data_IF_498659773771
#
_entry.id   IF_498659773771
#
_cell.length_a   1.000
_cell.length_b   1.000
_cell.length_c   1.000
_cell.angle_alpha   90.00
_cell.angle_beta   90.00
_cell.angle_gamma   90.00
#
_symmetry.space_group_name_H-M   'P 1'
#
loop_
_entity.id
_entity.type
_entity.pdbx_description
1 polymer ?
#
# COMPACT_ATOMS: atom_id res chain seq x y z
N UNK A 1 3.55 -6.43 11.64
CA UNK A 1 2.25 -5.66 11.56
C UNK A 1 1.23 -6.34 10.26
N UNK A 2 0.00 -6.20 10.66
CA UNK A 2 -0.57 -7.13 9.77
C UNK A 2 -1.17 -5.97 8.64
N UNK A 3 -0.37 -5.61 7.31
CA UNK A 3 -0.51 -5.02 6.15
C UNK A 3 -1.13 -5.57 5.28
N UNK A 4 -2.12 -4.88 4.35
CA UNK A 4 -2.68 -5.20 3.19
C UNK A 4 -2.01 -4.41 1.68
N UNK A 5 -2.10 -4.66 0.91
CA UNK A 5 -1.67 -4.01 -0.34
C UNK A 5 -3.29 -3.64 -0.91
N UNK A 6 -3.98 -2.09 -0.24
CA UNK A 6 -4.91 -1.73 -1.02
C UNK A 6 -4.91 -1.85 -2.33
N UNK A 7 -4.30 -1.09 -3.02
CA UNK A 7 -4.03 -0.55 -4.08
C UNK A 7 -2.25 -0.27 -4.60
N UNK A 8 -2.18 -0.71 -5.87
CA UNK A 8 -0.84 -0.14 -6.82
C UNK A 8 -1.49 0.48 -7.99
N UNK A 9 -0.67 2.25 -7.88
CA UNK A 9 -1.29 2.93 -8.93
C UNK A 9 -0.25 3.64 -9.59
N UNK A 10 -0.27 3.77 -10.71
CA UNK A 10 0.37 4.78 -11.60
C UNK A 10 0.66 6.03 -11.77
N UNK A 11 -0.50 6.84 -10.66
CA UNK A 11 -0.56 7.97 -10.86
C UNK A 11 -1.40 8.63 -9.76
N UNK A 12 -1.11 9.63 -9.13
CA UNK A 12 -0.89 10.76 -8.05
C UNK A 12 -2.70 10.49 -7.81
N UNK A 13 -3.26 10.53 -9.16
CA UNK A 13 -4.72 11.18 -8.64
C UNK A 13 -5.74 9.62 -8.29
N UNK A 14 -5.08 8.52 -9.14
CA UNK A 14 -6.01 7.27 -8.46
C UNK A 14 -5.74 6.97 -7.13
N UNK A 15 -4.32 7.44 -6.45
CA UNK A 15 -3.95 7.01 -5.20
C UNK A 15 -5.01 8.60 -4.16
N UNK A 16 -4.99 9.47 -4.38
CA UNK A 16 -5.89 10.30 -3.68
C UNK A 16 -7.43 10.30 -4.06
N UNK A 17 -7.87 9.73 -4.73
CA UNK A 17 -8.95 8.93 -4.99
C UNK A 17 -9.55 8.01 -4.27
N UNK A 18 -8.25 6.83 -4.17
CA UNK A 18 -8.49 5.78 -3.08
C UNK A 18 -8.14 5.85 -1.08
N UNK A 19 -7.44 6.91 -1.62
CA UNK A 19 -7.34 7.38 0.14
C UNK A 19 -8.51 8.47 0.44
N UNK A 20 -9.17 8.94 -0.34
CA UNK A 20 -10.43 9.46 -0.32
C UNK A 20 -11.32 8.94 0.14
N UNK A 21 -11.16 7.75 -0.57
CA UNK A 21 -12.68 6.18 -0.42
C UNK A 21 -12.37 5.59 0.80
N UNK A 22 -11.20 5.19 1.33
CA UNK A 22 -10.85 5.09 2.36
C UNK A 22 -10.87 5.50 3.67
N UNK A 23 -10.90 7.08 3.40
CA UNK A 23 -11.28 8.11 4.30
C UNK A 23 -12.46 8.36 4.94
N UNK A 24 -13.63 8.00 3.53
CA UNK A 24 -14.59 8.08 3.69
C UNK A 24 -15.59 6.65 4.46
N UNK A 25 -15.03 5.53 4.01
CA UNK A 25 -14.76 4.05 4.61
C UNK A 25 -14.44 4.19 6.10
N UNK A 26 -14.23 5.07 6.93
CA UNK A 26 -13.49 5.57 8.29
C UNK A 26 -12.47 4.99 8.66
N UNK A 27 -11.48 4.54 7.68
CA UNK A 27 -10.03 4.64 7.96
C UNK A 27 -9.67 6.09 8.14
N UNK A 28 -8.48 5.72 8.80
CA UNK A 28 -7.50 7.12 9.17
C UNK A 28 -6.36 7.19 8.95
N UNK A 29 -5.99 8.07 8.70
CA UNK A 29 -4.80 8.06 8.11
C UNK A 29 -3.30 7.46 8.33
N UNK A 30 -3.41 7.34 9.88
CA UNK A 30 -2.50 6.53 10.61
C UNK A 30 -2.38 4.96 10.46
N UNK A 31 -3.49 4.27 10.03
CA UNK A 31 -3.66 3.00 9.36
C UNK A 31 -3.21 2.87 8.38
N UNK A 32 -3.20 3.70 7.17
CA UNK A 32 -2.39 4.34 5.69
C UNK A 32 -0.80 4.19 6.12
N UNK A 33 -0.47 3.84 5.06
CA UNK A 33 0.88 3.71 4.62
C UNK A 33 1.42 3.76 3.30
N UNK A 34 1.94 4.78 2.57
CA UNK A 34 2.26 4.90 1.26
C UNK A 34 3.39 4.90 0.65
N UNK A 35 3.99 3.70 -0.30
CA UNK A 35 5.28 3.33 -0.21
C UNK A 35 5.73 3.92 -2.07
N UNK A 36 6.26 4.70 -2.04
CA UNK A 36 6.52 5.75 -3.80
C UNK A 36 8.48 5.13 -3.62
N UNK A 37 8.95 5.68 -4.63
CA UNK A 37 10.26 5.67 -5.32
C UNK A 37 10.39 7.03 -5.06
N UNK A 38 11.27 7.19 -4.71
CA UNK A 38 11.75 8.29 -4.61
C UNK A 38 12.05 9.35 -5.84
N UNK A 39 12.34 8.91 -7.00
CA UNK A 39 11.90 9.82 -8.16
C UNK A 39 10.73 9.88 -8.41
N UNK A 40 9.42 9.27 -7.49
CA UNK A 40 8.00 9.73 -7.53
C UNK A 40 8.08 11.25 -6.84
N UNK A 41 7.79 12.55 -7.36
CA UNK A 41 7.64 13.55 -6.92
C UNK A 41 6.50 13.39 -6.54
N UNK A 42 5.38 13.59 -4.87
CA UNK A 42 4.33 13.75 -4.50
C UNK A 42 4.13 15.19 -4.86
N UNK A 43 3.32 15.59 -5.49
CA UNK A 43 3.01 17.00 -5.61
C UNK A 43 1.31 16.81 -5.35
N UNK A 44 1.59 17.03 -3.72
CA UNK A 44 -0.09 16.87 -2.73
C UNK A 44 0.42 16.96 -1.42
N UNK A 45 -0.57 17.13 -1.05
CA UNK A 45 -0.48 17.48 0.80
C UNK A 45 -1.36 16.09 1.03
N UNK A 46 -0.70 14.58 0.46
CA UNK A 46 -0.61 13.38 1.69
C UNK A 46 -0.34 13.38 2.99
N UNK A 47 -1.91 13.52 3.68
CA UNK A 47 -1.93 13.16 4.98
C UNK A 47 -1.82 11.98 5.35
N UNK A 48 -0.80 11.18 5.17
CA UNK A 48 -0.48 9.80 5.66
C UNK A 48 1.01 9.63 5.69
N UNK A 49 1.69 8.78 6.61
CA UNK A 49 3.37 8.63 6.52
C UNK A 49 3.41 7.76 5.26
N UNK A 50 4.58 8.26 4.74
CA UNK A 50 4.94 8.30 3.37
C UNK A 50 6.25 7.20 3.25
N UNK A 51 6.86 6.32 2.44
CA UNK A 51 8.03 5.87 2.67
C UNK A 51 8.21 5.97 0.96
N UNK A 52 9.64 6.47 0.96
CA UNK A 52 10.95 6.60 0.24
C UNK A 52 11.40 6.16 0.10
N UNK A 53 11.58 4.98 -1.66
CA UNK A 53 12.78 4.32 -1.49
C UNK A 53 13.69 4.31 -2.48
N UNK A 54 14.59 4.23 -3.15
CA UNK A 54 15.43 4.84 -3.79
C UNK A 54 15.54 4.01 -4.99
N UNK A 55 14.78 2.56 -4.74
CA UNK A 55 14.93 1.30 -5.88
C UNK A 55 13.66 0.34 -5.62
N UNK A 56 13.41 0.09 -6.92
CA UNK A 56 12.51 -1.09 -6.79
C UNK A 56 12.18 -2.05 -6.40
N UNK A 57 13.51 -3.14 -6.36
CA UNK A 57 13.49 -4.08 -5.53
C UNK A 57 13.51 -4.02 -3.92
N UNK A 58 14.01 -2.52 -3.49
CA UNK A 58 13.91 -2.18 -2.38
C UNK A 58 12.22 -1.84 -1.48
N UNK A 59 11.67 -1.18 -2.53
CA UNK A 59 10.22 -0.82 -2.71
C UNK A 59 9.19 -2.32 -2.44
N UNK A 60 9.42 -3.37 -3.08
CA UNK A 60 9.04 -4.62 -3.06
C UNK A 60 9.46 -5.76 -2.04
N UNK A 61 11.15 -5.01 -0.91
CA UNK A 61 11.20 -5.90 0.06
C UNK A 61 10.25 -4.95 1.24
N UNK A 62 10.20 -3.81 1.20
CA UNK A 62 9.48 -3.26 2.36
C UNK A 62 7.97 -3.98 2.85
N UNK A 63 7.53 -3.59 1.06
CA UNK A 63 6.07 -4.03 0.92
C UNK A 63 5.85 -5.71 1.22
N UNK A 64 6.93 -6.44 1.10
CA UNK A 64 6.99 -8.03 1.64
C UNK A 64 7.05 -8.01 3.28
N UNK A 65 7.96 -7.40 3.62
CA UNK A 65 7.82 -6.98 5.06
C UNK A 65 6.30 -6.63 6.07
N UNK A 66 5.79 -5.59 5.27
CA UNK A 66 4.46 -4.86 5.72
C UNK A 66 3.59 -6.16 6.00
N UNK A 67 3.08 -6.68 4.56
CA UNK A 67 2.17 -7.57 4.36
C UNK A 67 2.63 -8.82 4.62
N UNK A 68 1.47 -9.38 5.15
CA UNK A 68 1.36 -10.86 5.72
C UNK A 68 0.45 -11.33 4.68
N UNK A 69 1.66 -12.76 4.60
CA UNK A 69 1.53 -13.61 3.10
C UNK A 69 1.13 -15.36 3.85
N UNK A 70 0.05 -15.56 4.67
CA UNK A 70 -0.33 -15.92 5.61
C UNK A 70 -1.01 -17.57 4.31
N UNK A 71 -1.85 -16.56 2.88
CA UNK A 71 -1.75 -17.95 1.89
C UNK A 71 -1.73 -17.04 0.73
N UNK A 72 -1.05 -16.47 0.48
CA UNK A 72 -0.59 -15.89 -0.87
C UNK A 72 -0.13 -16.60 -1.75
N UNK A 73 -0.54 -17.48 -2.60
CA UNK A 73 0.37 -18.25 -3.63
C UNK A 73 1.64 -17.43 -4.41
N UNK A 74 2.12 -18.19 -4.69
CA UNK A 74 3.96 -17.91 -5.06
C UNK A 74 3.48 -17.35 -6.61
N UNK A 75 2.63 -17.57 -7.34
CA UNK A 75 2.28 -17.10 -8.74
C UNK A 75 1.58 -15.50 -8.34
N UNK A 76 0.97 -15.43 -7.20
CA UNK A 76 0.46 -14.31 -7.02
C UNK A 76 1.19 -13.54 -6.73
N UNK A 77 2.26 -13.46 -5.97
CA UNK A 77 3.04 -12.82 -5.04
C UNK A 77 4.37 -12.39 -6.18
N UNK A 78 4.46 -13.06 -7.40
CA UNK A 78 5.30 -12.82 -8.70
C UNK A 78 4.72 -12.04 -9.69
N UNK A 79 2.86 -11.94 -9.77
CA UNK A 79 2.31 -11.30 -10.62
C UNK A 79 2.74 -9.68 -9.94
N UNK A 80 2.24 -9.75 -8.42
CA UNK A 80 1.85 -8.55 -7.72
C UNK A 80 3.82 -7.76 -7.65
N UNK A 81 4.58 -8.79 -7.47
CA UNK A 81 6.14 -8.10 -7.54
C UNK A 81 6.31 -7.62 -8.96
N UNK A 82 5.76 -7.97 -10.12
CA UNK A 82 6.12 -7.58 -11.56
C UNK A 82 5.20 -6.14 -11.63
N UNK A 83 4.04 -6.51 -10.97
CA UNK A 83 2.90 -5.08 -11.24
C UNK A 83 3.93 -4.19 -10.05
N UNK A 84 3.95 -4.43 -9.04
CA UNK A 84 4.66 -3.30 -8.26
C UNK A 84 5.82 -2.24 -8.93
N UNK A 85 6.60 -3.43 -9.59
CA UNK A 85 7.92 -3.09 -10.12
C UNK A 85 8.09 -2.20 -11.56
N UNK A 86 6.91 -2.72 -12.43
CA UNK A 86 6.82 -1.96 -13.83
C UNK A 86 5.45 -0.83 -13.60
N UNK A 87 4.66 -0.92 -12.59
CA UNK A 87 3.16 -0.04 -13.21
C UNK A 87 3.58 0.56 -11.80
N UNK A 88 3.57 0.03 -10.14
CA UNK A 88 3.77 0.61 -8.95
C UNK A 88 4.69 1.74 -8.54
N UNK A 89 4.08 3.35 -9.16
CA UNK A 89 4.65 4.33 -8.86
C UNK A 89 4.16 4.53 -7.26
N UNK A 90 3.11 4.08 -6.84
CA UNK A 90 2.39 4.73 -5.71
C UNK A 90 1.65 3.18 -5.19
N UNK A 91 2.44 2.73 -3.79
CA UNK A 91 1.43 1.20 -3.37
C UNK A 91 1.08 1.74 -1.83
N UNK A 92 0.16 1.57 -1.68
CA UNK A 92 -1.42 2.17 -0.80
C UNK A 92 -1.11 0.86 -0.06
N UNK A 93 -0.51 0.80 1.39
CA UNK A 93 -0.77 -0.39 2.52
C UNK A 93 -1.82 0.17 3.38
N UNK A 94 -2.52 -0.81 3.98
CA UNK A 94 -3.53 -0.21 5.27
C UNK A 94 -3.07 -1.40 5.76
N UNK A 95 -2.79 -0.95 7.61
CA UNK A 95 -3.09 -1.88 8.68
C UNK A 95 -4.75 -2.43 8.62
N UNK A 96 -4.37 -3.71 8.24
CA UNK A 96 -4.97 -4.51 9.44
C UNK A 96 -5.38 -4.19 10.71
N UNK A 97 -6.08 -3.10 11.21
CA UNK A 97 -6.05 -2.94 12.22
C UNK A 97 -5.94 -4.00 13.15
N UNK A 98 -5.86 -4.13 14.31
CA UNK A 98 -6.14 -5.58 15.61
C UNK A 98 -7.11 -5.17 16.27
N UNK A 99 -8.44 -4.32 15.11
CA UNK A 99 -9.72 -3.86 15.74
C UNK A 99 -10.84 -4.28 15.10
N UNK A 100 -10.96 -4.91 14.25
CA UNK A 100 -12.40 -5.60 13.44
C UNK A 100 -12.08 -7.10 13.60
N UNK A 101 -11.83 -8.05 15.02
CA UNK A 101 -12.55 -8.57 14.52
C UNK A 101 -14.54 -8.71 14.54
N UNK A 102 -14.98 -8.57 13.18
CA UNK A 102 -15.90 -9.03 12.86
C UNK A 102 -16.12 -10.60 13.03
N UNK A 103 -16.79 -10.58 14.42
CA UNK A 103 -17.15 -12.00 14.89
C UNK A 103 -18.57 -12.42 13.58
N UNK A 104 -18.58 -14.17 13.30
CA UNK A 104 -19.52 -14.48 13.13
C UNK A 104 -20.26 -15.34 14.43
N UNK A 105 -21.32 -14.84 15.03
CA UNK A 105 -21.87 -15.45 15.99
C UNK A 105 -23.13 -16.37 15.01
#
# INVERSE_FOLDING_TARGET
MDNAIVGIFDTIQRLEEAIAELKKNGCRSEDMTLVIREETNVEGEIDIPVIQVTDGELLWDIIQEYVLHEEADAVMLAQMKSTVLNDGKYVLLMEKSRGHVMMPV
#
